data_IF_688833995798
#
_entry.id   IF_688833995798
#
_cell.length_a   1.000
_cell.length_b   1.000
_cell.length_c   1.000
_cell.angle_alpha   90.00
_cell.angle_beta   90.00
_cell.angle_gamma   90.00
#
_symmetry.space_group_name_H-M   'P 1'
#
loop_
_entity.id
_entity.type
_entity.pdbx_description
1 polymer ?
#
# COMPACT_ATOMS: atom_id res chain seq x y z
N UNK A 1 -86.70 49.52 -32.89
CA UNK A 1 -87.11 50.79 -32.02
C UNK A 1 -88.57 49.99 -31.19
N UNK A 2 -89.10 50.71 -30.09
CA UNK A 2 -90.19 50.22 -29.12
C UNK A 2 -89.34 49.00 -28.42
N UNK A 3 -89.35 48.87 -26.92
CA UNK A 3 -89.49 48.22 -25.65
C UNK A 3 -87.92 48.05 -25.02
N UNK A 4 -87.17 49.11 -25.16
CA UNK A 4 -86.74 49.19 -23.75
C UNK A 4 -86.45 50.75 -23.35
N UNK A 5 -87.67 51.35 -22.83
CA UNK A 5 -87.62 51.93 -22.24
C UNK A 5 -89.01 52.67 -21.75
N UNK A 6 -88.87 51.90 -20.15
CA UNK A 6 -90.13 52.32 -19.29
C UNK A 6 -89.58 51.86 -18.38
N UNK A 7 -88.88 51.64 -17.43
CA UNK A 7 -88.40 50.84 -16.27
C UNK A 7 -87.26 51.49 -15.03
N UNK A 8 -86.79 53.15 -15.13
CA UNK A 8 -85.95 53.54 -14.50
C UNK A 8 -86.75 54.84 -13.98
N UNK A 9 -87.92 54.66 -13.57
CA UNK A 9 -88.22 55.69 -12.97
C UNK A 9 -88.61 55.56 -11.68
N UNK A 10 -88.36 54.89 -10.89
CA UNK A 10 -88.67 55.10 -9.05
C UNK A 10 -87.54 54.49 -8.42
N UNK A 11 -86.43 54.75 -7.95
CA UNK A 11 -85.41 54.57 -7.31
C UNK A 11 -84.62 55.96 -6.85
N UNK A 12 -84.47 56.86 -5.74
CA UNK A 12 -83.59 58.09 -6.24
C UNK A 12 -82.10 57.37 -5.48
N UNK A 13 -81.24 58.48 -5.66
CA UNK A 13 -80.25 59.03 -5.23
C UNK A 13 -79.33 57.39 -5.02
N UNK A 14 -78.05 57.32 -5.66
CA UNK A 14 -76.65 56.90 -5.32
C UNK A 14 -76.12 56.99 -6.69
N UNK A 15 -75.30 57.65 -7.32
CA UNK A 15 -74.46 57.47 -8.18
C UNK A 15 -73.63 55.72 -7.68
N UNK A 16 -74.29 55.05 -8.45
CA UNK A 16 -73.17 53.87 -8.36
C UNK A 16 -72.15 53.81 -8.92
N UNK A 17 -70.78 53.64 -7.84
CA UNK A 17 -69.65 53.98 -8.53
C UNK A 17 -69.62 52.53 -9.18
N UNK A 18 -69.34 51.99 -10.58
CA UNK A 18 -69.11 50.82 -11.22
C UNK A 18 -67.93 50.34 -11.14
N UNK A 19 -67.76 49.65 -10.33
CA UNK A 19 -66.27 48.80 -10.09
C UNK A 19 -65.98 48.06 -10.90
N UNK A 20 -64.81 47.60 -12.19
CA UNK A 20 -64.71 46.78 -13.06
C UNK A 20 -63.41 46.29 -12.35
N UNK A 21 -63.54 45.15 -12.06
CA UNK A 21 -61.74 44.23 -12.29
C UNK A 21 -61.67 43.12 -13.35
N UNK A 22 -60.44 43.76 -13.78
CA UNK A 22 -59.54 42.52 -15.20
C UNK A 22 -58.64 41.94 -14.39
N UNK A 23 -59.06 40.75 -14.87
CA UNK A 23 -57.95 39.61 -13.84
C UNK A 23 -57.37 39.33 -14.79
N UNK A 24 -55.58 39.17 -15.12
CA UNK A 24 -55.26 38.44 -16.15
C UNK A 24 -54.34 37.64 -15.08
N UNK A 25 -54.59 36.26 -15.71
CA UNK A 25 -53.82 35.05 -15.32
C UNK A 25 -53.23 34.87 -16.19
N UNK A 26 -51.49 34.17 -15.86
CA UNK A 26 -50.34 33.74 -16.50
C UNK A 26 -49.92 32.57 -16.24
N UNK A 27 -49.93 31.61 -16.78
CA UNK A 27 -48.81 30.18 -16.78
C UNK A 27 -47.76 30.12 -17.48
N UNK A 28 -46.58 29.64 -16.56
CA UNK A 28 -45.16 30.13 -16.64
C UNK A 28 -45.29 28.13 -16.57
N UNK A 29 -44.61 27.64 -17.41
CA UNK A 29 -43.68 26.41 -17.73
C UNK A 29 -42.99 26.94 -18.17
N UNK A 30 -41.67 26.24 -17.83
CA UNK A 30 -40.38 25.91 -18.35
C UNK A 30 -38.92 25.31 -16.97
N UNK A 31 -37.94 25.23 -17.34
CA UNK A 31 -36.98 24.72 -16.71
C UNK A 31 -36.08 25.74 -16.25
N UNK A 32 -35.70 25.84 -14.85
CA UNK A 32 -34.70 26.57 -14.10
C UNK A 32 -33.79 26.07 -13.55
N UNK A 33 -32.26 25.79 -13.51
CA UNK A 33 -31.38 25.02 -13.20
C UNK A 33 -31.73 23.78 -13.33
N UNK A 34 -31.91 22.93 -13.98
CA UNK A 34 -32.64 21.52 -14.33
C UNK A 34 -33.85 21.14 -13.52
N UNK A 35 -34.42 22.17 -13.14
CA UNK A 35 -35.82 21.64 -12.20
C UNK A 35 -36.92 22.14 -13.17
N UNK A 36 -37.85 21.31 -13.60
CA UNK A 36 -39.05 21.76 -14.20
C UNK A 36 -39.66 23.04 -13.27
N UNK A 37 -40.38 24.10 -13.79
CA UNK A 37 -41.19 25.16 -12.95
C UNK A 37 -42.18 25.11 -13.94
N UNK A 38 -43.41 25.48 -13.03
CA UNK A 38 -44.50 24.81 -13.55
C UNK A 38 -45.60 26.28 -12.53
N UNK A 39 -45.72 27.15 -12.74
CA UNK A 39 -46.02 28.14 -11.82
C UNK A 39 -47.51 29.28 -12.61
N UNK A 40 -48.64 29.23 -11.53
CA UNK A 40 -49.49 30.42 -12.44
C UNK A 40 -49.75 31.29 -11.45
N UNK A 41 -49.93 32.72 -12.03
CA UNK A 41 -49.68 34.30 -11.73
C UNK A 41 -50.72 34.86 -12.27
N UNK A 42 -51.68 35.43 -11.26
CA UNK A 42 -52.61 35.99 -11.26
C UNK A 42 -52.16 37.82 -10.67
N UNK A 43 -52.65 38.79 -12.08
CA UNK A 43 -52.59 40.07 -11.72
C UNK A 43 -53.84 40.71 -11.79
N UNK A 44 -54.17 41.83 -10.89
CA UNK A 44 -55.34 42.16 -10.56
C UNK A 44 -55.20 44.08 -10.89
N UNK A 45 -55.98 44.74 -11.63
CA UNK A 45 -56.36 45.33 -12.37
C UNK A 45 -57.55 46.29 -12.04
N UNK A 46 -58.01 47.01 -10.89
CA UNK A 46 -59.08 47.60 -10.23
C UNK A 46 -59.29 48.66 -11.27
N UNK A 47 -60.66 49.07 -11.95
CA UNK A 47 -60.86 49.79 -12.88
C UNK A 47 -62.21 50.74 -12.29
N UNK A 48 -62.20 52.04 -12.30
CA UNK A 48 -63.33 52.90 -11.61
C UNK A 48 -64.08 53.29 -12.82
N UNK A 49 -65.66 53.49 -12.40
CA UNK A 49 -65.64 54.17 -13.79
C UNK A 49 -66.90 55.20 -13.66
N UNK A 50 -66.25 56.50 -14.00
CA UNK A 50 -67.33 57.73 -13.47
C UNK A 50 -67.99 58.41 -14.98
N UNK A 51 -69.05 58.53 -14.24
CA UNK A 51 -69.94 59.06 -16.10
C UNK A 51 -69.12 59.78 -17.26
N UNK A 52 -68.15 60.39 -16.70
CA UNK A 52 -67.26 61.24 -17.62
C UNK A 52 -66.39 60.63 -18.24
N UNK A 53 -65.51 59.88 -17.53
CA UNK A 53 -64.45 59.81 -17.68
C UNK A 53 -63.71 58.18 -16.89
N UNK A 54 -62.90 57.21 -17.53
CA UNK A 54 -62.33 56.06 -17.14
C UNK A 54 -61.22 56.01 -16.30
N UNK A 55 -60.91 55.81 -15.09
CA UNK A 55 -59.70 55.68 -14.80
C UNK A 55 -58.71 54.54 -14.07
N UNK A 56 -57.78 53.92 -14.09
CA UNK A 56 -57.11 52.86 -13.91
C UNK A 56 -56.62 53.29 -12.44
N UNK A 57 -56.96 52.48 -11.00
CA UNK A 57 -56.19 53.64 -10.02
C UNK A 57 -54.88 52.83 -9.56
N UNK A 58 -54.58 51.53 -9.66
CA UNK A 58 -52.80 51.15 -9.75
C UNK A 58 -53.17 49.76 -10.08
N UNK A 59 -51.87 49.41 -10.93
CA UNK A 59 -51.61 48.27 -11.33
C UNK A 59 -50.98 47.22 -10.47
N UNK A 60 -51.43 46.28 -9.95
CA UNK A 60 -50.73 45.05 -9.21
C UNK A 60 -50.32 44.35 -9.52
N UNK A 61 -48.53 44.55 -9.91
CA UNK A 61 -47.80 43.69 -11.03
C UNK A 61 -46.71 43.02 -9.66
N UNK A 62 -46.83 40.81 -10.22
CA UNK A 62 -45.69 40.74 -9.47
C UNK A 62 -44.70 40.07 -10.58
N UNK A 63 -43.34 40.63 -9.63
CA UNK A 63 -41.93 40.80 -10.36
C UNK A 63 -41.02 39.90 -9.18
N UNK A 64 -40.55 38.91 -9.95
CA UNK A 64 -39.66 37.80 -9.21
C UNK A 64 -38.14 37.39 -9.55
N UNK A 65 -37.14 37.56 -9.10
CA UNK A 65 -35.93 37.04 -9.78
C UNK A 65 -35.45 35.57 -9.87
N UNK A 66 -35.32 34.81 -10.08
CA UNK A 66 -34.34 33.63 -10.39
C UNK A 66 -33.27 33.40 -10.54
N UNK A 67 -32.07 33.19 -9.97
CA UNK A 67 -30.70 33.10 -10.37
C UNK A 67 -31.06 30.98 -10.84
N UNK A 68 -29.79 31.62 -12.26
CA UNK A 68 -29.57 30.23 -13.12
C UNK A 68 -28.24 30.80 -13.01
N UNK A 69 -27.69 29.16 -12.76
CA UNK A 69 -26.25 28.64 -12.64
C UNK A 69 -25.96 27.11 -13.98
N UNK A 70 -25.12 28.07 -14.35
CA UNK A 70 -24.38 27.35 -15.59
C UNK A 70 -22.67 26.64 -15.24
N UNK A 71 -22.63 25.47 -15.95
CA UNK A 71 -21.98 24.40 -15.15
C UNK A 71 -20.72 24.42 -16.37
N UNK A 72 -19.56 24.70 -16.29
CA UNK A 72 -18.08 25.18 -17.61
C UNK A 72 -17.44 24.25 -17.09
N UNK A 73 -16.93 22.96 -18.20
CA UNK A 73 -16.04 21.96 -18.12
C UNK A 73 -14.91 23.03 -18.32
N UNK A 74 -14.26 23.10 -17.40
CA UNK A 74 -12.23 23.67 -17.50
C UNK A 74 -11.65 22.62 -18.01
N UNK A 75 -10.75 22.93 -19.02
CA UNK A 75 -9.20 21.64 -19.25
C UNK A 75 -8.59 21.84 -18.50
N UNK A 76 -8.57 21.06 -17.06
CA UNK A 76 -7.12 20.86 -16.42
C UNK A 76 -6.14 20.02 -17.30
N UNK A 77 -4.30 21.20 -16.80
CA UNK A 77 -3.56 20.40 -17.54
C UNK A 77 -3.44 19.36 -16.73
N UNK A 78 -2.82 18.32 -17.29
CA UNK A 78 -2.70 17.09 -15.74
C UNK A 78 -1.19 17.36 -15.35
N UNK A 79 -0.89 17.14 -14.13
CA UNK A 79 -0.10 17.63 -13.34
C UNK A 79 1.29 16.75 -14.11
N UNK A 80 2.52 17.54 -14.36
CA UNK A 80 3.45 16.63 -14.65
C UNK A 80 4.13 15.71 -14.30
N UNK A 81 3.99 15.61 -12.81
CA UNK A 81 4.17 14.64 -12.12
C UNK A 81 3.80 13.42 -12.27
N UNK A 82 1.90 13.34 -12.47
CA UNK A 82 0.99 12.44 -12.70
C UNK A 82 1.99 11.80 -14.05
N UNK A 83 2.01 12.55 -15.12
CA UNK A 83 2.33 12.28 -16.75
C UNK A 83 3.82 11.57 -16.67
N UNK A 84 4.58 11.94 -16.15
CA UNK A 84 6.03 11.74 -16.09
C UNK A 84 6.60 10.82 -14.98
N UNK A 85 5.78 10.73 -13.84
CA UNK A 85 6.23 10.23 -12.81
C UNK A 85 6.56 8.43 -13.23
N UNK A 86 5.98 7.85 -13.77
CA UNK A 86 5.97 6.76 -14.20
C UNK A 86 7.42 6.30 -14.77
N UNK A 87 7.88 7.02 -15.86
CA UNK A 87 8.97 7.20 -16.98
C UNK A 87 9.99 7.27 -15.60
N UNK A 88 10.25 8.00 -14.63
CA UNK A 88 11.41 8.96 -13.55
C UNK A 88 11.58 7.63 -13.04
N UNK A 89 10.58 7.15 -12.71
CA UNK A 89 10.44 5.47 -11.27
C UNK A 89 11.65 4.42 -12.47
N UNK A 90 10.52 4.31 -13.52
CA UNK A 90 11.26 3.35 -14.12
C UNK A 90 12.73 3.11 -14.79
N UNK A 91 12.93 4.99 -14.96
CA UNK A 91 14.65 4.89 -15.32
C UNK A 91 14.97 4.60 -14.29
N UNK A 92 14.79 5.02 -13.20
CA UNK A 92 15.56 5.03 -11.60
C UNK A 92 15.93 3.59 -11.66
N UNK A 93 14.70 2.68 -11.26
CA UNK A 93 14.74 1.20 -11.15
C UNK A 93 16.27 0.66 -12.12
N UNK A 94 15.75 1.02 -13.57
CA UNK A 94 16.74 0.71 -14.62
C UNK A 94 18.26 1.10 -13.71
N UNK A 95 18.33 2.39 -13.81
CA UNK A 95 19.89 3.04 -13.13
C UNK A 95 20.31 2.49 -12.12
N UNK A 96 19.56 1.76 -11.03
CA UNK A 96 19.73 1.05 -9.56
C UNK A 96 20.53 -0.04 -10.05
N UNK A 97 19.53 -1.10 -10.76
CA UNK A 97 20.22 -2.21 -11.48
C UNK A 97 21.19 -2.33 -12.07
N UNK A 98 21.27 -1.39 -13.14
CA UNK A 98 22.84 -1.22 -13.98
C UNK A 98 24.09 -1.22 -13.20
N UNK A 99 23.94 0.04 -11.84
CA UNK A 99 24.80 0.31 -11.13
C UNK A 99 25.07 -0.99 -9.91
N UNK A 100 24.28 -2.12 -9.56
CA UNK A 100 24.27 -2.84 -8.88
C UNK A 100 24.85 -4.15 -9.94
N UNK A 101 24.75 -4.12 -11.18
CA UNK A 101 25.31 -5.06 -11.64
C UNK A 101 26.79 -4.81 -12.33
N UNK A 102 26.96 -2.92 -11.97
CA UNK A 102 28.56 -2.42 -12.02
C UNK A 102 29.28 -3.08 -11.28
N UNK A 103 28.44 -2.56 -10.17
CA UNK A 103 29.52 -3.38 -8.95
C UNK A 103 29.70 -4.88 -8.40
N UNK A 104 28.76 -5.43 -8.58
CA UNK A 104 29.42 -7.32 -9.14
C UNK A 104 30.12 -7.25 -10.21
N UNK A 105 30.28 -6.56 -11.04
CA UNK A 105 31.14 -6.98 -12.41
C UNK A 105 32.51 -6.14 -11.98
N UNK A 106 32.49 -5.41 -11.22
CA UNK A 106 33.69 -5.01 -10.62
C UNK A 106 33.98 -5.64 -9.77
N UNK A 107 33.45 -6.85 -8.88
CA UNK A 107 34.00 -7.51 -7.67
C UNK A 107 33.92 -6.57 -6.53
N UNK A 108 32.95 -5.56 -6.31
CA UNK A 108 32.91 -4.65 -5.19
C UNK A 108 31.62 -5.32 -3.93
N UNK A 109 30.94 -6.30 -4.75
CA UNK A 109 29.97 -7.64 -3.85
C UNK A 109 30.54 -8.67 -4.23
N UNK A 110 31.65 -9.12 -3.92
CA UNK A 110 31.77 -10.49 -4.41
C UNK A 110 32.39 -11.20 -2.82
N UNK A 111 31.58 -12.12 -2.59
CA UNK A 111 32.10 -12.72 -1.06
C UNK A 111 32.94 -13.20 -1.25
N UNK A 112 33.89 -12.96 0.04
CA UNK A 112 35.52 -13.26 0.40
C UNK A 112 34.96 -14.79 0.19
N UNK A 113 36.39 -15.26 0.32
CA UNK A 113 36.41 -16.74 1.10
C UNK A 113 35.88 -17.31 1.67
N UNK A 114 36.02 -16.56 2.69
CA UNK A 114 35.73 -16.83 4.15
C UNK A 114 33.99 -17.17 4.21
N UNK A 115 33.28 -16.03 3.59
CA UNK A 115 31.81 -15.73 3.56
C UNK A 115 31.27 -16.88 2.66
N UNK A 116 32.26 -17.55 1.35
CA UNK A 116 31.76 -18.74 0.45
C UNK A 116 31.80 -20.08 1.70
N UNK A 117 32.81 -19.99 2.34
CA UNK A 117 32.85 -21.22 2.84
C UNK A 117 31.87 -21.25 3.98
N UNK A 118 31.29 -20.43 4.95
CA UNK A 118 30.55 -20.52 6.22
C UNK A 118 28.69 -20.33 5.08
N UNK A 119 28.80 -20.25 3.92
CA UNK A 119 27.55 -20.34 3.18
C UNK A 119 27.57 -21.92 2.94
N UNK A 120 28.51 -22.45 2.17
CA UNK A 120 28.60 -24.01 2.11
C UNK A 120 28.41 -24.72 3.00
N UNK A 121 28.94 -24.50 4.38
CA UNK A 121 29.00 -25.01 5.67
C UNK A 121 27.60 -25.11 6.21
N UNK A 122 26.72 -23.66 5.91
CA UNK A 122 25.46 -23.65 6.04
C UNK A 122 24.06 -24.21 5.27
N UNK A 123 24.53 -24.53 4.36
CA UNK A 123 23.41 -25.60 2.67
C UNK A 123 24.18 -26.79 3.34
N UNK A 124 25.41 -27.74 3.67
CA UNK A 124 25.66 -28.78 4.23
C UNK A 124 24.72 -28.84 5.64
N UNK A 125 24.88 -28.75 6.37
CA UNK A 125 24.00 -28.71 7.70
C UNK A 125 22.83 -28.71 7.49
N UNK A 126 22.30 -27.87 6.64
CA UNK A 126 20.64 -28.00 6.05
C UNK A 126 20.42 -29.27 5.72
N UNK A 127 21.48 -29.43 4.58
CA UNK A 127 20.77 -30.89 3.69
C UNK A 127 21.15 -32.19 5.10
N UNK A 128 21.91 -31.89 5.64
CA UNK A 128 22.23 -33.34 6.45
C UNK A 128 21.53 -33.30 8.04
N UNK A 129 20.57 -32.37 8.34
CA UNK A 129 19.80 -31.74 9.67
C UNK A 129 19.60 -33.21 9.92
N UNK A 130 19.00 -34.01 9.35
CA UNK A 130 18.83 -35.58 9.68
C UNK A 130 20.15 -36.27 10.43
N UNK A 131 20.83 -36.03 10.16
CA UNK A 131 22.36 -36.87 10.79
C UNK A 131 22.87 -36.10 11.45
N UNK A 132 22.28 -34.65 12.37
CA UNK A 132 23.18 -33.76 12.97
C UNK A 132 22.10 -33.73 14.33
N UNK A 133 22.47 -33.94 15.42
CA UNK A 133 21.98 -33.14 16.50
C UNK A 133 22.83 -32.01 17.11
N UNK A 134 21.88 -31.05 18.01
CA UNK A 134 22.35 -30.22 18.81
C UNK A 134 22.94 -30.46 20.16
N UNK A 135 24.19 -30.72 20.70
CA UNK A 135 24.41 -30.85 21.84
C UNK A 135 25.73 -30.17 22.50
N UNK A 136 26.23 -29.89 23.63
CA UNK A 136 27.20 -29.59 24.14
C UNK A 136 28.43 -30.44 24.14
N UNK A 137 29.43 -29.93 23.69
CA UNK A 137 30.96 -30.64 23.73
C UNK A 137 31.33 -31.25 25.19
N UNK A 138 31.82 -31.73 25.74
CA UNK A 138 32.12 -32.38 27.09
C UNK A 138 33.20 -31.96 27.28
N UNK A 139 33.60 -31.12 27.71
CA UNK A 139 35.22 -30.51 27.93
C UNK A 139 36.25 -31.31 28.35
N UNK A 140 35.97 -32.55 29.55
CA UNK A 140 36.14 -33.26 30.46
C UNK A 140 36.37 -34.42 30.58
N UNK A 141 36.20 -35.13 29.11
CA UNK A 141 36.55 -36.57 28.66
C UNK A 141 37.89 -36.98 27.86
N UNK A 142 38.65 -37.67 28.19
CA UNK A 142 39.87 -37.81 27.92
C UNK A 142 39.40 -39.06 26.62
N UNK A 143 39.52 -38.48 25.42
CA UNK A 143 39.38 -39.29 24.25
C UNK A 143 40.76 -39.71 24.01
N UNK A 144 41.11 -40.50 23.65
CA UNK A 144 42.31 -41.22 23.21
C UNK A 144 42.97 -40.60 22.41
N UNK A 145 42.42 -40.45 20.90
CA UNK A 145 42.74 -39.99 19.65
C UNK A 145 41.63 -38.87 19.29
N UNK A 146 42.09 -37.62 18.52
CA UNK A 146 41.16 -36.49 17.98
C UNK A 146 41.73 -36.54 16.62
N UNK A 147 40.73 -36.60 15.63
CA UNK A 147 40.95 -36.83 14.45
C UNK A 147 40.19 -35.47 14.11
N UNK A 148 40.39 -34.34 13.13
CA UNK A 148 40.40 -33.20 12.31
C UNK A 148 40.05 -33.44 10.74
N UNK A 149 38.93 -32.99 10.77
CA UNK A 149 38.15 -33.47 9.61
C UNK A 149 38.33 -32.40 8.60
N UNK A 150 38.15 -31.95 7.33
CA UNK A 150 38.64 -31.10 6.79
C UNK A 150 37.13 -30.37 6.05
N UNK A 151 35.88 -30.59 6.24
CA UNK A 151 35.19 -30.66 5.85
C UNK A 151 33.60 -31.73 6.81
N UNK A 152 32.47 -30.68 6.71
CA UNK A 152 31.26 -31.52 7.20
C UNK A 152 30.55 -32.24 6.53
N UNK A 153 31.00 -32.40 5.35
CA UNK A 153 30.03 -33.49 3.97
C UNK A 153 30.71 -35.20 4.86
N UNK A 154 32.03 -34.83 5.21
CA UNK A 154 33.31 -36.06 5.30
C UNK A 154 32.97 -36.71 6.66
N UNK A 155 32.46 -35.46 7.62
CA UNK A 155 32.37 -35.57 8.80
C UNK A 155 31.00 -36.51 9.13
N UNK A 156 29.87 -36.30 8.43
CA UNK A 156 28.52 -37.37 7.78
C UNK A 156 28.59 -38.35 7.55
N UNK A 157 29.96 -38.94 6.81
CA UNK A 157 29.86 -40.27 6.15
C UNK A 157 31.00 -40.48 7.28
N UNK A 158 31.63 -40.02 8.04
CA UNK A 158 32.11 -40.92 9.18
C UNK A 158 30.70 -41.35 10.54
N UNK A 159 29.98 -40.61 10.45
CA UNK A 159 29.04 -40.90 11.31
C UNK A 159 28.30 -41.97 10.78
N UNK A 160 27.73 -42.10 9.43
CA UNK A 160 27.16 -43.44 8.79
C UNK A 160 27.78 -44.31 9.02
N UNK A 161 28.87 -44.28 8.82
CA UNK A 161 30.00 -45.48 8.87
C UNK A 161 29.96 -45.84 10.16
N UNK A 162 30.25 -45.11 11.09
CA UNK A 162 30.41 -45.45 12.83
C UNK A 162 28.62 -46.01 13.08
N UNK A 163 27.80 -45.54 12.50
CA UNK A 163 26.20 -45.41 13.27
C UNK A 163 26.06 -45.07 14.03
N UNK A 164 26.71 -44.02 14.16
CA UNK A 164 27.01 -42.56 15.26
C UNK A 164 25.98 -41.01 14.31
N UNK A 165 25.99 -40.40 14.89
CA UNK A 165 25.31 -39.17 14.77
C UNK A 165 26.19 -38.28 15.28
N UNK A 166 26.26 -37.46 13.99
CA UNK A 166 26.72 -35.32 14.08
C UNK A 166 26.43 -34.88 15.50
N UNK A 167 27.19 -34.03 16.52
CA UNK A 167 26.65 -33.30 17.65
C UNK A 167 26.93 -32.05 16.95
N UNK A 168 26.32 -31.21 16.93
CA UNK A 168 26.80 -29.26 16.71
C UNK A 168 26.89 -28.80 17.94
N UNK A 169 28.15 -28.51 18.00
CA UNK A 169 28.30 -26.61 19.68
C UNK A 169 27.90 -26.03 18.97
N UNK A 170 26.74 -25.05 18.94
CA UNK A 170 26.66 -23.95 18.62
C UNK A 170 27.41 -22.60 19.54
N UNK A 171 27.79 -23.14 20.67
CA UNK A 171 28.72 -22.18 21.33
C UNK A 171 29.88 -22.42 20.94
N UNK A 172 30.89 -23.30 20.77
CA UNK A 172 31.82 -23.49 20.07
C UNK A 172 32.22 -23.72 18.98
N UNK A 173 31.05 -23.20 17.58
CA UNK A 173 31.16 -23.43 16.60
C UNK A 173 31.47 -24.80 15.86
N UNK A 174 31.23 -26.18 16.64
CA UNK A 174 32.14 -27.30 16.20
C UNK A 174 31.12 -28.06 16.00
N UNK A 175 31.69 -29.13 15.07
CA UNK A 175 30.95 -30.55 14.73
C UNK A 175 31.63 -31.72 14.93
N UNK A 176 31.09 -32.64 15.38
CA UNK A 176 31.41 -34.08 16.26
C UNK A 176 30.88 -35.20 15.89
N UNK A 177 31.72 -36.46 15.84
CA UNK A 177 31.30 -37.40 15.79
C UNK A 177 32.01 -38.48 16.94
N UNK A 178 31.38 -39.36 17.96
CA UNK A 178 32.23 -39.69 19.54
C UNK A 178 31.95 -41.15 18.98
N UNK A 179 33.36 -41.97 18.41
CA UNK A 179 33.20 -43.26 18.50
C UNK A 179 34.64 -43.98 19.41
N UNK A 180 33.73 -44.51 20.52
CA UNK A 180 34.72 -45.39 21.43
C UNK A 180 36.02 -44.75 21.63
N UNK A 181 37.04 -44.80 21.38
CA UNK A 181 38.15 -44.12 21.68
C UNK A 181 38.67 -43.16 20.85
N UNK A 182 37.96 -42.85 19.37
CA UNK A 182 38.22 -41.55 18.26
C UNK A 182 37.17 -40.37 18.57
N UNK A 183 37.62 -39.56 18.38
CA UNK A 183 36.83 -38.24 18.31
C UNK A 183 37.16 -37.13 16.99
N UNK A 184 36.21 -37.47 16.20
CA UNK A 184 35.87 -37.22 14.78
C UNK A 184 35.38 -35.49 14.68
N UNK A 185 36.06 -34.14 15.03
CA UNK A 185 36.07 -32.68 14.76
C UNK A 185 35.88 -32.23 13.57
N UNK A 186 34.70 -31.15 13.06
CA UNK A 186 34.87 -30.64 12.21
C UNK A 186 34.42 -28.96 12.82
N UNK A 187 35.68 -27.86 12.67
CA UNK A 187 35.28 -26.86 13.00
C UNK A 187 34.83 -25.66 12.12
N UNK A 188 34.06 -24.96 12.51
CA UNK A 188 33.87 -23.69 11.60
C UNK A 188 34.74 -22.72 11.44
N UNK A 189 34.88 -22.21 10.08
CA UNK A 189 36.26 -20.87 10.30
C UNK A 189 36.27 -19.61 11.07
N UNK A 190 34.63 -19.64 11.80
CA UNK A 190 34.79 -18.38 12.23
C UNK A 190 34.29 -18.88 13.93
N UNK A 191 34.70 -20.38 13.98
CA UNK A 191 34.24 -20.88 15.40
C UNK A 191 35.44 -20.17 16.22
N UNK A 192 35.39 -19.72 17.74
CA UNK A 192 36.24 -18.85 18.52
C UNK A 192 37.10 -20.27 19.26
N UNK A 193 36.53 -21.84 19.17
CA UNK A 193 37.65 -23.04 19.43
C UNK A 193 38.42 -23.13 18.38
N UNK A 194 38.85 -22.37 16.92
CA UNK A 194 39.65 -22.79 16.17
C UNK A 194 40.81 -22.93 16.53
N UNK A 195 41.33 -22.05 17.24
CA UNK A 195 43.10 -21.79 17.61
C UNK A 195 43.47 -22.81 18.64
N UNK A 196 41.60 -22.98 19.55
CA UNK A 196 42.42 -24.16 20.83
C UNK A 196 42.37 -25.23 20.29
N UNK A 197 41.48 -25.72 19.41
CA UNK A 197 41.26 -27.14 19.03
C UNK A 197 42.43 -27.88 17.91
N UNK A 198 43.10 -26.53 16.98
CA UNK A 198 43.83 -27.17 16.18
C UNK A 198 45.01 -27.19 17.23
N UNK A 199 45.39 -26.20 18.04
CA UNK A 199 46.85 -26.33 18.78
C UNK A 199 46.67 -27.56 19.82
N UNK A 200 45.55 -28.05 19.94
CA UNK A 200 45.50 -28.98 20.84
C UNK A 200 45.54 -30.58 20.47
N UNK A 201 45.04 -30.66 18.91
CA UNK A 201 45.20 -31.59 17.96
C UNK A 201 46.65 -31.71 17.35
N UNK A 202 47.63 -30.24 17.10
CA UNK A 202 49.22 -30.49 16.94
C UNK A 202 49.76 -30.98 18.09
N UNK A 203 49.48 -30.60 18.99
CA UNK A 203 50.42 -31.12 19.84
C UNK A 203 49.82 -32.90 20.58
N UNK A 204 49.15 -33.73 20.21
CA UNK A 204 48.48 -34.89 20.23
C UNK A 204 49.51 -35.33 19.00
N UNK A 205 49.79 -34.67 18.11
CA UNK A 205 50.48 -35.36 17.02
C UNK A 205 51.67 -35.08 17.20
N UNK A 206 52.25 -34.12 17.52
CA UNK A 206 54.06 -34.60 18.07
C UNK A 206 53.87 -35.44 19.24
N UNK A 207 53.03 -35.75 20.11
CA UNK A 207 53.76 -36.22 21.40
C UNK A 207 53.27 -37.93 20.35
N UNK A 208 52.87 -38.35 19.49
CA UNK A 208 52.23 -39.71 18.61
C UNK A 208 54.03 -39.60 18.05
N UNK A 209 54.34 -38.91 17.19
CA UNK A 209 55.77 -38.99 16.90
C UNK A 209 57.16 -38.83 17.74
N UNK A 210 56.88 -38.50 19.05
CA UNK A 210 57.95 -38.94 19.93
C UNK A 210 57.68 -40.26 20.28
N UNK A 211 57.04 -40.88 19.94
CA UNK A 211 57.41 -42.70 19.94
C UNK A 211 57.20 -43.28 18.89
N UNK A 212 58.66 -43.35 18.85
CA UNK A 212 59.15 -44.48 17.65
C UNK A 212 58.78 -45.77 17.65
N UNK A 213 58.17 -46.43 16.80
CA UNK A 213 58.20 -47.84 16.56
C UNK A 213 59.49 -48.93 16.30
#
# INVERSE_FOLDING_TARGET
LETIGTAESQLGSSEGIVDVRVIAVSDVVGTANDNEVNETYRSEMPMVVTPSTFRVTDTQTIDEAHQSFETFEVRTQPDPVVAYGSILVFGLTIAILVLILGFRYRGYIELTDRERELIEITQARQRFNEWISTGEFPSEREYDETVLVDDLEGLVDVAIDTNKRVIEDDQLGVFTVLDDAYIYIYVQPDSAARDWLVNYADTTIDEFDDYEF
#
